data_IF_009529864669
#
_entry.id   IF_009529864669
#
_cell.length_a   1.000
_cell.length_b   1.000
_cell.length_c   1.000
_cell.angle_alpha   90.00
_cell.angle_beta   90.00
_cell.angle_gamma   90.00
#
_symmetry.space_group_name_H-M   'P 1'
#
loop_
_entity.id
_entity.type
_entity.pdbx_description
1 polymer ?
#
# COMPACT_ATOMS: atom_id res chain seq x y z
N UNK A 1 -8.64 -22.18 -16.92
CA UNK A 1 -7.16 -21.60 -17.65
C UNK A 1 -7.49 -20.36 -18.71
N UNK A 2 -8.05 -20.96 -19.49
CA UNK A 2 -8.29 -20.64 -21.20
C UNK A 2 -8.32 -18.73 -21.44
N UNK A 3 -9.49 -18.35 -20.24
CA UNK A 3 -9.99 -17.03 -19.87
C UNK A 3 -8.32 -16.09 -19.49
N UNK A 4 -8.01 -16.67 -18.21
CA UNK A 4 -7.26 -16.44 -17.14
C UNK A 4 -5.91 -15.97 -17.88
N UNK A 5 -5.40 -16.75 -18.93
CA UNK A 5 -4.27 -16.93 -19.44
C UNK A 5 -4.28 -15.46 -21.09
N UNK A 6 -5.40 -15.02 -20.94
CA UNK A 6 -5.64 -14.11 -21.75
C UNK A 6 -5.96 -12.55 -21.68
N UNK A 7 -6.76 -12.43 -20.05
CA UNK A 7 -6.82 -11.62 -19.34
C UNK A 7 -7.45 -11.27 -18.07
N UNK A 8 -7.13 -11.01 -16.78
CA UNK A 8 -7.69 -11.10 -15.74
C UNK A 8 -9.55 -11.42 -15.70
N UNK A 9 -10.06 -12.29 -14.75
CA UNK A 9 -11.34 -12.57 -14.88
C UNK A 9 -11.98 -12.33 -13.30
N UNK A 10 -12.71 -11.76 -13.70
CA UNK A 10 -13.46 -11.48 -12.20
C UNK A 10 -14.82 -13.00 -11.87
N UNK A 11 -14.62 -13.08 -10.80
CA UNK A 11 -15.13 -14.44 -9.84
C UNK A 11 -15.57 -14.13 -8.34
N UNK A 12 -16.84 -15.08 -8.07
CA UNK A 12 -17.59 -15.00 -6.74
C UNK A 12 -16.54 -16.15 -5.92
N UNK A 13 -16.50 -15.94 -4.94
CA UNK A 13 -15.81 -16.65 -4.04
C UNK A 13 -16.83 -16.78 -3.02
N UNK A 14 -16.45 -18.08 -1.81
CA UNK A 14 -16.99 -17.59 -0.10
C UNK A 14 -15.87 -17.22 0.80
N UNK A 15 -16.27 -15.96 1.36
CA UNK A 15 -14.80 -15.54 2.08
C UNK A 15 -15.40 -15.13 3.35
N UNK A 16 -16.65 -15.48 3.62
CA UNK A 16 -17.13 -15.54 4.94
C UNK A 16 -16.21 -16.58 6.56
N UNK A 17 -15.66 -17.42 5.55
CA UNK A 17 -14.92 -18.37 6.45
C UNK A 17 -13.72 -17.78 7.29
N UNK A 18 -13.33 -18.41 8.18
CA UNK A 18 -12.29 -17.71 9.42
C UNK A 18 -10.93 -18.13 8.62
N UNK A 19 -10.96 -18.92 7.45
CA UNK A 19 -9.05 -19.33 7.14
C UNK A 19 -8.87 -18.36 5.99
N UNK A 20 -9.85 -17.62 5.16
CA UNK A 20 -10.08 -17.46 4.38
C UNK A 20 -10.06 -15.34 5.43
N UNK A 21 -10.79 -14.87 6.09
CA UNK A 21 -10.73 -13.87 6.81
C UNK A 21 -8.71 -13.57 7.45
N UNK A 22 -8.56 -14.92 7.96
CA UNK A 22 -7.49 -15.14 8.56
C UNK A 22 -6.44 -15.20 7.78
N UNK A 23 -6.13 -15.22 5.92
CA UNK A 23 -5.12 -15.77 5.39
C UNK A 23 -3.97 -14.56 5.78
N UNK A 24 -3.04 -15.10 5.74
CA UNK A 24 -1.43 -14.49 5.54
C UNK A 24 -0.44 -14.54 4.27
N UNK A 25 -0.66 -15.75 3.91
CA UNK A 25 0.57 -16.90 3.05
C UNK A 25 0.48 -17.94 2.65
N UNK A 26 0.59 -18.84 1.34
CA UNK A 26 0.75 -19.84 1.36
C UNK A 26 -0.19 -20.00 0.56
N UNK A 27 -0.54 -21.65 0.02
CA UNK A 27 -1.67 -21.99 -0.93
C UNK A 27 -2.49 -22.09 -0.14
N UNK A 28 -3.78 -21.34 0.37
CA UNK A 28 -5.04 -21.66 1.04
C UNK A 28 -5.62 -23.04 0.25
N UNK A 29 -5.54 -24.07 0.97
CA UNK A 29 -6.43 -25.57 0.46
C UNK A 29 -7.59 -25.79 1.61
N UNK A 30 -8.96 -25.78 0.98
CA UNK A 30 -10.43 -26.58 1.65
C UNK A 30 -10.50 -26.07 3.25
N UNK A 31 -10.17 -24.88 2.92
CA UNK A 31 -11.32 -24.18 4.27
C UNK A 31 -12.10 -23.10 3.63
N UNK A 32 -12.64 -23.11 2.74
CA UNK A 32 -13.97 -22.53 2.42
C UNK A 32 -14.68 -23.28 1.49
N UNK A 33 -16.18 -22.76 2.27
CA UNK A 33 -17.26 -24.01 1.67
C UNK A 33 -18.03 -23.33 -0.23
N UNK A 34 -18.58 -22.76 -0.77
CA UNK A 34 -19.04 -22.68 -1.60
C UNK A 34 -20.42 -21.84 -1.82
N UNK A 35 -21.09 -21.32 -0.80
CA UNK A 35 -21.63 -19.89 -0.52
C UNK A 35 -21.30 -18.33 -0.42
N UNK A 36 -21.16 -18.57 -2.12
CA UNK A 36 -20.62 -16.85 -2.51
C UNK A 36 -21.12 -16.20 -2.02
N UNK A 37 -20.28 -15.15 -1.52
CA UNK A 37 -20.99 -13.96 -1.10
C UNK A 37 -19.95 -12.61 -1.25
N UNK A 38 -18.86 -12.67 -2.19
CA UNK A 38 -17.85 -12.02 -2.03
C UNK A 38 -17.14 -12.74 -3.67
N UNK A 39 -16.69 -10.68 -4.27
CA UNK A 39 -16.57 -10.86 -5.45
C UNK A 39 -14.78 -10.60 -5.59
N UNK A 40 -13.99 -10.84 -6.49
CA UNK A 40 -12.60 -11.15 -6.41
C UNK A 40 -12.26 -10.88 -7.83
N UNK A 41 -10.87 -10.87 -8.01
CA UNK A 41 -9.98 -10.76 -9.45
C UNK A 41 -8.91 -11.96 -9.63
N UNK A 42 -9.52 -12.86 -10.12
CA UNK A 42 -8.20 -13.84 -11.02
C UNK A 42 -7.38 -13.04 -11.86
N UNK A 43 -5.95 -13.07 -11.39
CA UNK A 43 -5.25 -12.28 -12.02
C UNK A 43 -4.16 -13.17 -12.81
N UNK A 44 -4.07 -14.40 -12.26
CA UNK A 44 -3.13 -15.37 -12.33
C UNK A 44 -2.81 -16.59 -12.13
N UNK A 45 -2.16 -17.99 -12.26
CA UNK A 45 -1.88 -19.06 -11.90
C UNK A 45 -0.70 -19.53 -11.99
N UNK A 46 -0.30 -20.55 -10.87
CA UNK A 46 1.18 -20.91 -10.77
C UNK A 46 1.32 -22.50 -9.90
N UNK A 47 2.47 -22.58 -9.83
CA UNK A 47 2.66 -23.88 -8.96
C UNK A 47 3.71 -23.38 -7.41
N UNK A 48 3.84 -23.53 -6.61
CA UNK A 48 4.27 -23.60 -5.29
C UNK A 48 4.04 -24.53 -4.70
N UNK A 49 5.36 -25.18 -4.22
CA UNK A 49 5.50 -26.42 -3.61
C UNK A 49 5.02 -27.23 -3.83
N UNK A 50 4.79 -27.77 -5.37
CA UNK A 50 3.49 -29.13 -5.81
C UNK A 50 2.52 -28.52 -5.95
N UNK A 51 2.15 -27.83 -5.23
CA UNK A 51 0.72 -27.10 -4.97
C UNK A 51 0.17 -26.53 -6.43
N UNK A 52 -0.25 -26.51 -6.99
CA UNK A 52 -1.23 -25.52 -8.33
C UNK A 52 -2.21 -24.97 -7.40
N UNK A 53 -2.05 -23.31 -7.99
CA UNK A 53 -3.07 -22.22 -7.14
C UNK A 53 -3.23 -21.21 -8.72
N UNK A 54 -4.21 -20.64 -7.88
CA UNK A 54 -4.94 -19.52 -8.50
C UNK A 54 -4.18 -18.40 -7.91
N UNK A 55 -3.37 -17.19 -8.71
CA UNK A 55 -3.33 -15.78 -7.53
C UNK A 55 -4.57 -15.08 -8.19
N UNK A 56 -4.98 -14.65 -6.73
CA UNK A 56 -6.39 -13.63 -6.73
C UNK A 56 -6.22 -12.45 -5.73
N UNK A 57 -6.79 -11.29 -6.64
CA UNK A 57 -6.68 -10.13 -5.88
C UNK A 57 -7.59 -9.50 -5.07
N UNK A 58 -7.57 -9.31 -4.02
CA UNK A 58 -8.74 -9.06 -3.15
C UNK A 58 -9.10 -7.42 -3.22
N UNK A 59 -10.12 -6.89 -2.21
CA UNK A 59 -10.60 -5.55 -2.02
C UNK A 59 -10.05 -5.44 -0.73
N UNK A 60 -9.30 -5.91 0.45
CA UNK A 60 -9.41 -5.67 1.55
C UNK A 60 -7.93 -4.96 1.96
N UNK A 61 -6.99 -4.15 1.32
CA UNK A 61 -6.17 -3.75 1.50
C UNK A 61 -4.92 -4.45 1.63
N UNK A 62 -3.62 -4.20 1.78
CA UNK A 62 -2.37 -4.40 1.12
C UNK A 62 -2.03 -5.46 2.60
N UNK A 63 -1.95 -4.98 3.97
CA UNK A 63 -2.04 -5.66 5.16
C UNK A 63 -2.74 -6.91 5.07
N UNK A 64 -3.79 -7.53 4.01
CA UNK A 64 -4.29 -8.43 4.59
C UNK A 64 -3.61 -9.54 3.55
N UNK A 65 -3.36 -10.81 3.53
CA UNK A 65 -3.34 -11.66 2.74
C UNK A 65 -1.53 -11.54 2.16
N UNK A 66 -1.09 -11.83 1.17
CA UNK A 66 -0.02 -11.58 0.88
C UNK A 66 0.28 -10.58 -0.08
N UNK A 67 0.08 -8.98 0.42
CA UNK A 67 0.02 -7.41 0.04
C UNK A 67 -1.35 -7.66 -0.69
N UNK A 68 -2.33 -7.91 -0.01
CA UNK A 68 -3.76 -7.96 -0.56
C UNK A 68 -3.79 -9.14 -1.50
N UNK A 69 -3.29 -10.10 -1.94
CA UNK A 69 -3.36 -11.27 -2.65
C UNK A 69 -3.63 -12.89 -1.75
N UNK A 70 -3.89 -13.34 -2.72
CA UNK A 70 -4.39 -14.61 -1.94
C UNK A 70 -4.53 -15.68 -2.93
N UNK A 71 -3.76 -16.64 -3.03
CA UNK A 71 -3.28 -18.14 -3.61
C UNK A 71 -4.46 -19.56 -3.03
N UNK A 72 -5.33 -19.37 -4.29
CA UNK A 72 -6.49 -20.79 -3.66
C UNK A 72 -6.23 -21.56 -4.39
N UNK A 73 -6.41 -22.88 -3.97
CA UNK A 73 -5.77 -24.50 -4.56
C UNK A 73 -6.71 -24.44 -5.88
N UNK A 74 -6.00 -24.54 -6.89
CA UNK A 74 -6.19 -24.61 -8.20
C UNK A 74 -5.99 -26.69 -8.57
N UNK A 75 -7.46 -26.79 -9.84
CA UNK A 75 -7.46 -28.42 -10.01
C UNK A 75 -8.46 -29.11 -8.76
N UNK A 76 -9.11 -28.27 -8.18
CA UNK A 76 -10.24 -28.82 -7.61
C UNK A 76 -11.52 -29.35 -8.42
N UNK A 77 -11.83 -30.46 -8.24
CA UNK A 77 -12.88 -30.94 -8.66
C UNK A 77 -14.56 -30.19 -8.57
N UNK A 78 -15.22 -30.04 -9.04
CA UNK A 78 -16.52 -29.12 -9.23
C UNK A 78 -16.09 -27.79 -8.85
N UNK A 79 -17.17 -27.06 -7.76
CA UNK A 79 -16.69 -25.67 -7.79
C UNK A 79 -15.62 -25.16 -7.21
N UNK A 80 -14.27 -25.88 -7.39
CA UNK A 80 -13.01 -25.73 -6.84
C UNK A 80 -13.15 -25.14 -5.78
N UNK A 81 -11.93 -24.02 -5.25
CA UNK A 81 -11.65 -23.69 -4.06
C UNK A 81 -12.51 -22.81 -3.22
N UNK A 82 -13.36 -22.65 -2.50
CA UNK A 82 -13.82 -21.41 -2.20
C UNK A 82 -15.54 -20.82 -3.14
N UNK A 83 -15.67 -22.08 -3.92
CA UNK A 83 -16.29 -21.90 -4.70
C UNK A 83 -15.78 -21.25 -6.30
N UNK A 84 -14.72 -20.75 -6.42
CA UNK A 84 -13.91 -19.83 -7.12
C UNK A 84 -14.23 -20.21 -9.00
N UNK A 85 -15.00 -21.15 -9.24
CA UNK A 85 -14.90 -21.68 -10.21
C UNK A 85 -16.58 -21.65 -10.96
N UNK A 86 -17.63 -21.06 -9.82
CA UNK A 86 -18.93 -21.21 -9.86
C UNK A 86 -19.81 -19.87 -10.62
N UNK A 87 -18.90 -18.90 -10.40
CA UNK A 87 -19.17 -17.61 -11.29
C UNK A 87 -18.02 -17.20 -11.82
N UNK A 88 -17.81 -16.71 -13.12
CA UNK A 88 -16.60 -16.34 -13.49
C UNK A 88 -17.32 -15.38 -14.58
N UNK A 89 -16.80 -13.85 -15.36
CA UNK A 89 -16.92 -13.54 -16.28
C UNK A 89 -15.66 -12.40 -16.17
N UNK A 90 -15.48 -11.67 -17.70
CA UNK A 90 -14.58 -10.99 -17.88
C UNK A 90 -15.41 -10.30 -19.39
N UNK A 91 -14.64 -8.98 -19.44
CA UNK A 91 -14.85 -7.93 -20.18
C UNK A 91 -14.98 -8.69 -21.63
N UNK A 92 -15.48 -8.38 -22.71
CA UNK A 92 -14.99 -8.11 -24.12
C UNK A 92 -15.00 -7.11 -24.46
N UNK A 93 -13.58 -6.55 -24.90
CA UNK A 93 -13.59 -5.37 -25.97
C UNK A 93 -13.55 -5.31 -27.21
N UNK A 94 -14.50 -5.13 -27.94
CA UNK A 94 -14.48 -4.58 -29.52
C UNK A 94 -14.02 -3.08 -30.28
N UNK A 95 -13.25 -2.70 -29.48
CA UNK A 95 -12.49 -2.17 -30.48
C UNK A 95 -10.85 -2.30 -30.71
N UNK A 96 -10.32 -1.17 -32.02
CA UNK A 96 -8.96 -1.85 -31.94
C UNK A 96 -8.27 -1.24 -30.45
N UNK A 97 -7.47 -2.00 -29.93
CA UNK A 97 -6.31 -1.03 -29.02
C UNK A 97 -6.54 0.25 -29.93
N UNK A 98 -6.48 1.45 -28.80
CA UNK A 98 -5.88 2.58 -28.97
C UNK A 98 -4.63 2.62 -29.46
N UNK A 99 -3.73 3.50 -29.73
CA UNK A 99 -2.17 3.69 -30.01
C UNK A 99 -2.00 3.01 -28.68
N UNK A 100 -1.07 2.12 -28.35
CA UNK A 100 -0.50 1.45 -27.11
C UNK A 100 -0.53 2.58 -26.39
N UNK A 101 -1.00 3.44 -25.36
CA UNK A 101 0.35 3.74 -24.30
C UNK A 101 1.20 3.65 -24.43
N UNK A 102 2.11 4.48 -24.95
CA UNK A 102 3.96 4.81 -24.89
C UNK A 102 4.49 4.15 -23.58
N UNK A 103 5.06 2.94 -23.99
CA UNK A 103 5.45 2.14 -22.64
C UNK A 103 5.17 2.89 -21.74
N UNK A 104 4.78 1.90 -20.82
CA UNK A 104 4.92 3.08 -19.43
C UNK A 104 6.24 2.73 -18.89
N UNK A 105 6.96 4.02 -18.25
CA UNK A 105 8.50 3.89 -18.04
C UNK A 105 8.68 2.87 -17.46
N UNK A 106 9.87 2.00 -16.91
CA UNK A 106 9.79 0.93 -16.62
C UNK A 106 9.34 1.14 -15.43
N UNK A 107 7.87 0.74 -14.84
CA UNK A 107 8.00 0.71 -13.12
C UNK A 107 9.20 0.81 -12.50
N UNK A 108 9.69 1.75 -11.56
CA UNK A 108 10.76 2.49 -11.25
C UNK A 108 11.14 1.23 -10.36
N UNK A 109 12.46 0.46 -10.85
CA UNK A 109 12.64 -0.35 -9.54
C UNK A 109 12.38 0.04 -8.53
N UNK A 110 12.01 -1.31 -7.53
CA UNK A 110 12.02 -1.24 -6.51
C UNK A 110 13.20 -0.55 -6.09
N UNK A 111 12.87 1.16 -4.90
CA UNK A 111 13.58 1.85 -4.50
C UNK A 111 14.79 0.63 -3.81
N UNK A 112 16.22 0.83 -4.20
CA UNK A 112 17.01 0.20 -3.40
C UNK A 112 17.06 0.36 -2.12
N UNK A 113 16.80 -0.66 -1.05
CA UNK A 113 16.31 -0.30 -0.05
C UNK A 113 17.42 0.94 0.77
N UNK A 114 16.85 1.88 0.87
CA UNK A 114 17.02 2.74 1.67
C UNK A 114 17.47 2.79 3.34
N UNK A 115 18.36 2.83 3.69
CA UNK A 115 18.67 2.11 5.09
C UNK A 115 18.15 3.40 6.15
N UNK A 116 17.19 4.49 5.62
CA UNK A 116 16.85 5.15 6.43
C UNK A 116 15.38 5.83 6.34
N UNK A 117 14.74 5.88 7.28
CA UNK A 117 13.06 6.90 7.41
C UNK A 117 13.56 8.06 7.12
N UNK A 118 12.09 8.60 6.60
CA UNK A 118 12.34 10.38 6.09
C UNK A 118 12.93 10.65 4.47
N UNK A 119 12.84 10.18 4.05
CA UNK A 119 14.13 10.16 3.08
C UNK A 119 12.61 10.81 1.59
N UNK A 120 13.31 11.47 0.57
CA UNK A 120 12.48 11.67 -0.58
C UNK A 120 11.54 10.59 -1.28
N UNK A 121 10.30 11.41 -1.23
CA UNK A 121 9.55 10.15 -1.84
C UNK A 121 9.76 9.51 -3.36
N UNK A 122 9.92 8.64 -3.92
CA UNK A 122 9.08 7.80 -3.32
C UNK A 122 9.52 6.91 -1.95
N UNK A 123 8.68 6.77 -0.99
CA UNK A 123 8.56 6.09 0.14
C UNK A 123 8.47 4.53 0.23
N UNK A 124 9.48 4.09 1.21
CA UNK A 124 9.76 3.10 1.90
C UNK A 124 8.62 2.06 2.03
N UNK A 125 8.06 0.44 1.41
CA UNK A 125 6.67 0.35 2.41
C UNK A 125 6.23 0.74 3.69
N UNK A 126 6.72 0.69 4.68
CA UNK A 126 6.20 0.91 5.65
C UNK A 126 6.19 2.56 6.28
N UNK A 127 6.62 3.37 5.46
CA UNK A 127 6.30 4.87 5.07
C UNK A 127 5.02 4.89 4.55
N UNK A 128 3.78 5.52 4.41
CA UNK A 128 2.93 6.54 4.08
C UNK A 128 3.38 7.68 3.30
N UNK A 129 3.65 7.97 2.31
CA UNK A 129 3.46 9.34 1.00
C UNK A 129 2.40 10.31 1.67
N UNK A 130 3.08 11.23 2.63
CA UNK A 130 1.56 12.39 2.80
C UNK A 130 2.16 13.85 2.37
N UNK A 131 0.94 13.81 2.22
CA UNK A 131 0.72 15.76 2.17
C UNK A 131 0.35 16.57 3.33
N UNK A 132 1.04 17.26 3.97
CA UNK A 132 0.96 18.19 4.97
C UNK A 132 0.51 19.27 4.81
N UNK A 133 -0.93 19.64 5.20
CA UNK A 133 -1.87 20.45 5.32
C UNK A 133 -0.95 21.65 5.81
N UNK A 134 -0.88 23.11 4.76
CA UNK A 134 -0.42 23.97 4.70
C UNK A 134 1.18 24.12 4.55
N UNK A 135 1.75 23.02 4.24
CA UNK A 135 3.21 23.07 4.11
C UNK A 135 3.48 22.98 2.66
N UNK A 136 2.84 22.87 1.46
CA UNK A 136 2.90 22.86 0.39
C UNK A 136 4.32 21.55 -0.36
N UNK A 137 4.04 20.64 0.36
CA UNK A 137 4.66 19.20 -0.34
C UNK A 137 4.61 17.97 0.33
N UNK A 138 5.42 17.12 0.09
CA UNK A 138 4.99 15.72 0.51
C UNK A 138 6.50 15.18 1.72
N UNK A 139 6.18 14.08 2.63
CA UNK A 139 6.75 13.75 3.38
C UNK A 139 7.03 12.09 3.31
N UNK A 140 7.97 11.17 3.60
CA UNK A 140 7.68 10.00 4.15
C UNK A 140 7.33 10.02 5.34
N UNK A 141 6.29 9.44 5.94
CA UNK A 141 5.93 9.15 7.12
C UNK A 141 5.67 7.74 8.12
N UNK A 142 6.65 7.13 8.77
CA UNK A 142 6.38 6.26 9.77
C UNK A 142 5.13 6.21 10.49
N UNK A 143 4.40 5.06 10.47
CA UNK A 143 3.48 4.93 11.95
C UNK A 143 3.72 5.14 12.81
N UNK A 144 3.10 5.85 13.74
CA UNK A 144 3.76 5.93 15.53
C UNK A 144 2.32 5.81 16.36
N UNK A 145 1.73 4.17 17.04
CA UNK A 145 0.62 4.32 17.44
C UNK A 145 0.89 4.42 18.98
N UNK A 146 2.23 4.52 19.48
CA UNK A 146 3.11 4.56 21.15
C UNK A 146 3.47 5.83 21.51
N UNK A 147 3.75 7.14 19.84
CA UNK A 147 4.50 8.07 20.26
C UNK A 147 5.87 7.84 19.78
N UNK A 148 6.32 6.46 19.56
CA UNK A 148 7.80 6.17 19.17
C UNK A 148 8.18 6.25 17.42
N UNK A 149 9.02 6.83 17.36
CA UNK A 149 9.56 7.31 15.94
C UNK A 149 10.70 6.51 15.38
N UNK A 150 11.02 5.92 14.50
CA UNK A 150 11.89 5.48 13.61
C UNK A 150 13.60 6.66 14.16
N UNK A 151 14.49 6.94 14.08
CA UNK A 151 15.73 7.05 14.40
C UNK A 151 16.55 6.90 13.40
N UNK A 152 16.71 6.03 12.81
CA UNK A 152 17.63 5.89 11.79
C UNK A 152 17.28 7.40 10.23
N UNK A 153 17.20 8.14 10.34
CA UNK A 153 17.26 9.05 9.42
C UNK A 153 18.25 9.33 8.45
N UNK A 154 18.23 10.39 7.64
CA UNK A 154 19.39 10.44 6.37
C UNK A 154 20.56 11.33 6.48
N UNK A 155 21.21 10.82 6.17
CA UNK A 155 22.92 11.71 6.30
C UNK A 155 22.86 12.72 6.33
N UNK A 156 23.35 13.67 7.53
CA UNK A 156 23.78 15.03 7.49
C UNK A 156 22.06 15.22 8.30
N UNK A 157 21.09 14.60 8.22
CA UNK A 157 19.89 15.16 9.40
C UNK A 157 19.99 15.56 10.98
N UNK A 158 19.91 16.76 11.43
CA UNK A 158 19.56 17.08 12.57
C UNK A 158 18.29 17.83 13.10
N UNK A 159 17.18 17.19 12.24
CA UNK A 159 15.93 17.44 12.87
C UNK A 159 15.66 16.19 13.65
N UNK A 160 15.03 16.62 14.21
CA UNK A 160 14.51 14.88 15.12
C UNK A 160 13.12 14.58 14.97
N UNK A 161 13.10 13.37 14.75
CA UNK A 161 11.76 12.40 14.41
C UNK A 161 10.93 12.69 15.76
N UNK A 162 9.72 13.04 15.49
CA UNK A 162 8.18 13.30 16.39
C UNK A 162 7.00 12.68 15.85
N UNK A 163 6.10 12.07 16.51
CA UNK A 163 4.90 11.88 16.22
C UNK A 163 3.87 12.67 16.45
N UNK A 164 4.08 13.67 15.29
CA UNK A 164 3.35 14.67 15.37
C UNK A 164 2.56 14.97 14.14
N UNK A 165 1.82 14.14 13.25
CA UNK A 165 1.09 14.09 12.01
C UNK A 165 -0.14 13.26 12.76
N UNK A 166 -1.22 13.79 12.04
CA UNK A 166 -2.41 12.40 12.56
C UNK A 166 -3.60 12.92 10.90
N UNK A 167 -3.67 11.73 10.73
CA UNK A 167 -4.89 11.69 9.66
C UNK A 167 -6.10 11.62 10.15
N UNK A 168 -7.09 13.14 9.81
CA UNK A 168 -8.05 13.25 10.50
C UNK A 168 -9.68 12.74 9.75
N UNK A 169 -9.06 11.37 8.89
CA UNK A 169 -10.44 10.65 8.23
C UNK A 169 -9.79 9.54 9.41
N UNK A 170 -8.78 8.94 9.76
CA UNK A 170 -8.73 7.79 10.19
C UNK A 170 -8.15 7.91 11.82
N UNK A 171 -7.12 8.81 12.00
CA UNK A 171 -7.05 8.87 13.76
C UNK A 171 -6.09 8.49 13.83
N UNK A 172 -5.47 8.00 12.46
CA UNK A 172 -3.49 7.35 12.63
C UNK A 172 -2.72 8.65 13.00
N UNK A 173 -1.82 8.19 13.65
CA UNK A 173 -0.71 8.61 13.75
C UNK A 173 0.35 8.29 12.95
N UNK A 174 1.46 9.51 12.63
CA UNK A 174 2.48 9.23 12.04
C UNK A 174 3.87 10.37 12.47
N UNK A 175 4.60 9.76 11.74
CA UNK A 175 6.17 10.35 12.31
C UNK A 175 6.39 11.37 11.23
N UNK A 176 7.60 12.45 11.81
CA UNK A 176 7.62 13.64 10.63
C UNK A 176 9.46 14.01 11.54
N UNK A 177 10.15 14.47 10.68
CA UNK A 177 10.75 15.43 10.82
C UNK A 177 10.78 16.87 11.56
N UNK A 178 10.53 17.00 13.12
CA UNK A 178 10.14 18.11 13.44
C UNK A 178 11.84 19.39 13.49
N UNK A 179 11.70 20.31 12.71
CA UNK A 179 12.91 21.06 12.50
C UNK A 179 12.41 22.73 13.33
N UNK A 180 13.55 23.47 13.94
CA UNK A 180 13.74 24.47 14.23
C UNK A 180 14.18 25.60 13.71
N UNK A 181 15.64 25.26 13.57
CA UNK A 181 16.19 26.06 12.85
C UNK A 181 17.22 25.81 11.54
N UNK A 182 16.29 24.85 10.79
CA UNK A 182 16.66 23.59 10.07
C UNK A 182 17.23 22.19 10.40
N UNK A 183 18.08 21.74 9.73
CA UNK A 183 18.78 20.14 9.57
C UNK A 183 17.72 19.24 9.42
N UNK A 184 16.84 19.22 7.93
CA UNK A 184 16.24 18.60 7.25
C UNK A 184 17.11 17.77 5.99
N UNK A 185 17.12 16.50 6.33
CA UNK A 185 17.16 15.92 4.74
C UNK A 185 17.67 16.71 3.88
N UNK A 186 18.86 16.49 2.69
CA UNK A 186 18.95 17.09 1.54
C UNK A 186 17.49 17.06 0.77
N UNK A 187 17.85 18.00 0.08
CA UNK A 187 16.67 18.34 -0.95
C UNK A 187 14.72 18.71 -0.22
N UNK A 188 15.15 18.79 1.06
CA UNK A 188 13.63 19.21 2.21
C UNK A 188 14.06 20.79 2.83
N UNK A 189 12.68 21.29 2.73
CA UNK A 189 12.70 22.24 3.47
C UNK A 189 12.13 22.49 4.70
N UNK A 190 12.90 23.33 5.66
CA UNK A 190 12.22 23.23 7.37
C UNK A 190 10.89 24.47 6.97
N UNK A 191 9.54 23.93 7.09
CA UNK A 191 8.31 24.71 6.97
C UNK A 191 7.58 24.72 7.88
N UNK A 192 8.01 25.73 8.64
CA UNK A 192 7.52 26.51 10.04
C UNK A 192 5.38 26.54 9.79
N UNK A 193 4.85 25.52 10.49
CA UNK A 193 3.50 25.48 10.59
C UNK A 193 3.13 26.16 12.10
N UNK A 194 4.13 26.54 13.04
CA UNK A 194 4.03 27.14 14.20
C UNK A 194 4.94 28.10 14.63
N UNK A 195 5.02 29.52 15.61
CA UNK A 195 5.82 30.14 15.43
C UNK A 195 7.54 29.76 15.99
N UNK A 196 7.65 28.05 16.62
CA UNK A 196 8.85 27.50 16.80
C UNK A 196 8.82 25.98 16.05
N UNK A 197 7.88 25.53 15.72
CA UNK A 197 8.14 24.43 15.50
C UNK A 197 7.92 24.24 13.84
N UNK A 198 8.69 23.55 12.67
CA UNK A 198 8.48 23.37 11.81
C UNK A 198 8.53 21.89 11.15
N UNK A 199 8.19 21.38 9.84
CA UNK A 199 8.43 20.00 9.62
C UNK A 199 9.14 20.04 8.44
N UNK A 200 10.35 19.17 8.39
CA UNK A 200 10.96 18.90 6.73
C UNK A 200 9.97 18.34 5.93
N UNK A 201 9.93 19.28 4.94
CA UNK A 201 8.80 18.90 3.31
C UNK A 201 9.54 18.49 2.28
N UNK A 202 9.52 18.07 1.57
CA UNK A 202 9.60 18.07 0.04
C UNK A 202 8.99 18.55 -1.01
N UNK A 203 9.44 19.36 -1.31
CA UNK A 203 8.67 20.53 -2.61
C UNK A 203 8.14 20.00 -3.87
N UNK A 204 9.40 19.23 -4.25
CA UNK A 204 9.61 18.68 -5.69
C UNK A 204 9.23 17.45 -5.71
N UNK A 205 8.20 16.42 -4.83
CA UNK A 205 8.30 14.81 -4.51
C UNK A 205 6.84 15.09 -5.75
N UNK A 206 7.57 13.99 -6.97
CA UNK A 206 6.54 13.71 -7.92
C UNK A 206 5.08 13.85 -7.24
N UNK A 207 4.40 14.49 -7.57
CA UNK A 207 2.55 14.14 -7.76
C UNK A 207 1.89 12.89 -7.89
N UNK A 208 2.26 11.69 -7.14
CA UNK A 208 1.37 10.18 -7.44
C UNK A 208 0.49 10.16 -6.77
N UNK A 209 -0.73 9.91 -7.51
CA UNK A 209 -1.95 10.65 -7.31
C UNK A 209 -2.85 9.65 -6.49
N UNK A 210 -2.16 9.44 -5.17
CA UNK A 210 -2.30 8.66 -3.81
C UNK A 210 -1.74 9.44 -2.81
N UNK A 211 -1.81 10.57 -2.65
CA UNK A 211 -1.07 10.89 -1.07
C UNK A 211 -2.36 10.95 0.15
N UNK A 212 -1.80 10.96 0.86
CA UNK A 212 -2.51 10.87 2.30
C UNK A 212 -2.30 12.39 2.89
N UNK A 213 -3.84 13.04 3.51
CA UNK A 213 -3.72 14.47 3.96
C UNK A 213 -3.45 14.36 5.45
N UNK A 214 -2.41 15.08 6.25
CA UNK A 214 -1.87 14.75 7.50
C UNK A 214 -2.06 16.14 7.66
N UNK A 215 -2.57 16.53 9.16
CA UNK A 215 -2.53 17.88 9.99
C UNK A 215 -1.70 17.64 11.35
N UNK A 216 -1.13 18.39 11.14
CA UNK A 216 -0.08 18.56 12.72
C UNK A 216 -1.09 18.54 14.11
N UNK A 217 -0.78 17.64 14.72
CA UNK A 217 -1.42 17.84 15.79
C UNK A 217 -1.52 18.67 17.00
N UNK A 218 -2.34 19.43 17.05
CA UNK A 218 -2.32 20.40 17.96
C UNK A 218 -2.04 20.42 19.56
N UNK A 219 -2.14 19.01 20.17
CA UNK A 219 -1.86 18.85 20.95
C UNK A 219 -0.80 18.43 21.56
N UNK A 220 -0.02 17.88 20.71
CA UNK A 220 1.63 17.33 20.71
C UNK A 220 2.70 19.11 20.39
N UNK A 221 2.17 19.91 20.13
CA UNK A 221 3.08 21.27 20.30
C UNK A 221 3.15 22.17 21.03
N UNK A 222 2.48 21.27 22.63
CA UNK A 222 2.39 22.16 24.02
C UNK A 222 3.67 21.39 24.51
N UNK A 223 4.60 22.22 24.09
CA UNK A 223 5.57 21.88 25.37
C UNK A 223 5.98 23.27 25.87
#
# INVERSE_FOLDING_TARGET
MDAVSKQPVSVAIEADQMAFQMYKSGVLTKTCGTKLDHGVLVVGYGTEDGKDYWLVKNSWGSTWGMEGFVKLERGKPGPGECGIKSQASYPVVSGKPGPSPSPSPPSPAPPTPSKSHYEKPPCQSDEAQAEVEGAGGSVCAPHCDSGSCPSDTPEGTTAKPMCILQDSSSGSKYCALACILGGCPEGSKCVHLSSLLGICIYPDAEATSKKMSLAVDSTEISI
#
